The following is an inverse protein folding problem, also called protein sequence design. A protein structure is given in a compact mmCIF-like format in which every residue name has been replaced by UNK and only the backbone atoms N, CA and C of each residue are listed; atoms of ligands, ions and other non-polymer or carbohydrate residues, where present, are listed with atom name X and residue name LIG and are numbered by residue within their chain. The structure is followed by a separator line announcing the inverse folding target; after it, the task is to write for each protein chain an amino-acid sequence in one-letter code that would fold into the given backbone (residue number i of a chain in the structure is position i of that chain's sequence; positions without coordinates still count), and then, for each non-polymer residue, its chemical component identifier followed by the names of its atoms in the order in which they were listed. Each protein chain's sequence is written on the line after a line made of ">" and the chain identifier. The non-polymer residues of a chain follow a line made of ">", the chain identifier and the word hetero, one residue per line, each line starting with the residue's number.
data_IF_728086721771
#
_entry.id   IF_728086721771
#
_cell.length_a   1.000
_cell.length_b   1.000
_cell.length_c   1.000
_cell.angle_alpha   90.00
_cell.angle_beta   90.00
_cell.angle_gamma   90.00
#
_symmetry.space_group_name_H-M   'P 1'
#
loop_
_entity.id
_entity.type
_entity.pdbx_description
1 polymer ?
#
# COMPACT_ATOMS: atom_id res chain seq x y z
N UNK A 1 5.16 33.79 -17.83
CA UNK A 1 4.61 33.30 -16.13
C UNK A 1 5.72 33.56 -15.58
N UNK A 2 5.22 33.87 -14.36
CA UNK A 2 6.73 33.72 -13.01
C UNK A 2 6.18 33.14 -12.07
N UNK A 3 6.94 31.85 -10.92
CA UNK A 3 6.72 31.44 -10.07
C UNK A 3 6.31 32.16 -8.83
N UNK A 4 7.24 33.39 -8.97
CA UNK A 4 6.52 34.28 -7.69
C UNK A 4 5.23 34.67 -7.88
N UNK A 5 5.02 34.56 -9.01
CA UNK A 5 3.56 36.21 -9.38
C UNK A 5 2.76 34.11 -8.89
N UNK A 6 3.02 32.69 -8.91
CA UNK A 6 2.28 31.96 -8.85
C UNK A 6 2.43 31.91 -6.71
N UNK A 7 3.43 32.11 -6.42
CA UNK A 7 3.73 31.69 -5.17
C UNK A 7 2.49 32.89 -4.15
N UNK A 8 2.77 33.68 -4.73
CA UNK A 8 1.68 35.11 -4.17
C UNK A 8 -0.04 34.91 -3.96
N UNK A 9 0.03 34.65 -5.12
CA UNK A 9 -1.22 34.09 -5.50
C UNK A 9 -2.22 33.09 -4.54
N UNK A 10 -1.19 31.89 -4.49
CA UNK A 10 -1.33 30.55 -3.95
C UNK A 10 -1.28 31.17 -2.18
N UNK A 11 -0.12 31.73 -2.31
CA UNK A 11 -0.11 32.47 -0.44
C UNK A 11 -1.71 33.30 0.01
N UNK A 12 -1.79 34.05 -0.91
CA UNK A 12 -2.67 34.98 -0.35
C UNK A 12 -4.30 34.26 -0.73
N UNK A 13 -4.35 33.12 -0.67
CA UNK A 13 -5.05 31.42 -0.73
C UNK A 13 -6.28 31.82 -1.60
N UNK A 14 -5.52 32.55 -3.10
CA UNK A 14 -6.21 32.75 -4.16
C UNK A 14 -6.06 31.10 -5.16
N UNK A 15 -6.90 30.86 -6.16
CA UNK A 15 -7.05 29.94 -6.83
C UNK A 15 -5.60 29.84 -7.69
N UNK A 16 -5.61 28.73 -8.00
CA UNK A 16 -4.11 28.60 -8.71
C UNK A 16 -5.15 28.24 -10.46
N UNK A 17 -4.46 28.25 -11.66
CA UNK A 17 -5.60 28.13 -12.81
C UNK A 17 -4.34 26.99 -13.57
N UNK A 18 -5.14 26.16 -14.51
CA UNK A 18 -4.25 24.48 -14.86
C UNK A 18 -3.05 25.49 -15.64
N UNK A 19 -2.81 26.26 -16.04
CA UNK A 19 -1.46 26.78 -17.15
C UNK A 19 -0.60 27.07 -16.17
N UNK A 20 -1.07 27.54 -14.49
CA UNK A 20 0.03 28.27 -13.12
C UNK A 20 0.60 26.63 -12.58
N UNK A 21 -0.72 25.73 -12.78
CA UNK A 21 0.09 24.39 -12.38
C UNK A 21 0.83 23.50 -13.15
N UNK A 22 0.49 23.11 -14.10
CA UNK A 22 1.40 22.90 -15.47
C UNK A 22 2.70 23.31 -15.65
N UNK A 23 2.74 25.09 -15.49
CA UNK A 23 4.25 25.85 -15.58
C UNK A 23 5.09 25.65 -14.06
N UNK A 24 4.36 25.48 -12.71
CA UNK A 24 4.91 24.58 -11.95
C UNK A 24 5.51 23.05 -12.03
N UNK A 25 4.85 22.33 -11.97
CA UNK A 25 4.82 21.38 -12.33
C UNK A 25 6.10 20.64 -13.52
N UNK A 26 6.21 21.46 -14.12
CA UNK A 26 7.15 21.71 -15.42
C UNK A 26 8.69 21.94 -15.39
N UNK A 27 8.21 23.30 -14.98
CA UNK A 27 9.40 23.78 -14.22
C UNK A 27 10.52 23.56 -13.10
N UNK A 28 9.59 22.89 -12.33
CA UNK A 28 10.04 22.21 -11.24
C UNK A 28 11.17 20.56 -11.75
N UNK A 29 10.24 19.84 -12.38
CA UNK A 29 10.87 18.92 -12.95
C UNK A 29 11.63 18.85 -13.58
N UNK A 30 11.96 20.15 -14.24
CA UNK A 30 13.44 20.68 -15.61
C UNK A 30 14.33 20.97 -15.00
N UNK A 31 13.80 21.13 -13.81
CA UNK A 31 15.58 22.44 -12.70
C UNK A 31 15.13 23.78 -12.82
N UNK A 32 14.51 24.36 -13.75
CA UNK A 32 14.22 25.79 -13.63
C UNK A 32 13.88 26.25 -12.76
N UNK A 33 12.78 25.86 -11.47
CA UNK A 33 12.15 26.20 -10.71
C UNK A 33 13.37 25.74 -9.02
N UNK A 34 13.96 26.32 -8.89
CA UNK A 34 14.94 25.39 -7.02
C UNK A 34 13.86 25.02 -6.57
N UNK A 35 14.28 23.77 -5.93
CA UNK A 35 14.19 23.84 -4.19
C UNK A 35 12.99 24.46 -3.35
N UNK A 36 13.73 25.76 -3.40
CA UNK A 36 12.97 26.80 -2.02
C UNK A 36 11.88 27.51 -2.63
N UNK A 37 12.14 28.00 -3.61
CA UNK A 37 10.69 27.97 -4.65
C UNK A 37 9.30 27.05 -4.68
N UNK A 38 9.85 26.18 -5.03
CA UNK A 38 9.11 25.37 -5.09
C UNK A 38 7.99 24.99 -3.81
N UNK A 39 9.41 24.66 -2.31
CA UNK A 39 9.15 24.39 -1.04
C UNK A 39 7.74 25.57 -0.74
N UNK A 40 8.22 26.73 -0.92
CA UNK A 40 7.43 28.09 -0.61
C UNK A 40 6.14 27.40 -1.12
N UNK A 41 5.98 27.29 -2.55
CA UNK A 41 4.58 26.79 -3.25
C UNK A 41 3.81 25.96 -2.40
N UNK A 42 4.15 24.85 -2.25
CA UNK A 42 4.07 23.06 -1.93
C UNK A 42 3.40 23.84 -0.02
N UNK A 43 4.42 24.16 0.43
CA UNK A 43 3.79 25.45 2.03
C UNK A 43 2.79 26.07 1.47
N UNK A 44 2.50 26.90 1.07
CA UNK A 44 1.29 27.69 0.73
C UNK A 44 0.32 27.01 0.32
N UNK A 45 0.03 25.65 -0.39
CA UNK A 45 -1.03 24.57 -0.46
C UNK A 45 -1.38 24.00 0.78
N UNK A 46 -0.62 23.73 1.24
CA UNK A 46 -0.71 22.53 2.99
C UNK A 46 -1.07 23.84 3.61
N UNK A 47 -1.21 25.25 3.41
CA UNK A 47 -1.70 25.91 4.35
C UNK A 47 -3.49 26.26 3.93
N UNK A 48 -3.70 26.95 2.58
CA UNK A 48 -4.61 27.07 2.45
C UNK A 48 -5.24 26.32 1.04
N UNK A 49 -4.74 24.77 1.53
CA UNK A 49 -5.34 23.82 0.77
C UNK A 49 -5.78 24.29 -0.73
N UNK A 50 -6.34 23.26 -1.30
CA UNK A 50 -6.54 23.10 -3.24
C UNK A 50 -8.15 23.24 -3.39
N UNK A 51 -8.61 24.03 -4.46
CA UNK A 51 -10.29 23.37 -5.33
C UNK A 51 -9.57 21.98 -5.77
N UNK A 52 -10.70 21.60 -6.15
CA UNK A 52 -10.89 20.07 -6.74
C UNK A 52 -10.56 20.08 -7.87
N UNK A 53 -10.50 21.13 -8.49
CA UNK A 53 -10.04 21.06 -9.92
C UNK A 53 -8.33 21.54 -10.04
N UNK A 54 -8.06 22.44 -9.06
CA UNK A 54 -6.25 22.70 -8.50
C UNK A 54 -5.95 21.07 -8.57
N UNK A 55 -6.79 20.57 -7.84
CA UNK A 55 -5.89 19.21 -7.11
C UNK A 55 -5.83 18.05 -8.29
N UNK A 56 -6.73 17.82 -9.26
CA UNK A 56 -7.20 17.15 -10.24
C UNK A 56 -5.76 17.69 -11.28
N UNK A 57 -6.24 18.92 -11.91
CA UNK A 57 -4.56 19.74 -12.59
C UNK A 57 -3.46 19.44 -12.50
N UNK A 58 -2.97 19.52 -10.71
CA UNK A 58 -1.67 18.81 -10.23
C UNK A 58 -1.99 17.20 -10.60
N UNK A 59 -2.66 16.79 -10.16
CA UNK A 59 -2.34 15.22 -10.55
C UNK A 59 -2.29 14.85 -12.14
N UNK A 60 -3.24 15.35 -12.93
CA UNK A 60 -2.75 15.69 -14.27
C UNK A 60 -1.65 16.00 -14.57
N UNK A 61 -1.07 17.58 -14.44
CA UNK A 61 0.44 17.77 -14.53
C UNK A 61 1.67 16.77 -14.20
N UNK A 62 1.31 15.76 -12.95
CA UNK A 62 2.12 15.48 -12.82
C UNK A 62 2.26 13.74 -13.27
N UNK A 63 1.00 13.41 -13.52
CA UNK A 63 0.83 12.25 -14.58
C UNK A 63 1.52 11.99 -16.16
N UNK A 64 1.17 13.49 -16.87
CA UNK A 64 2.08 13.59 -17.64
C UNK A 64 3.43 14.15 -17.87
N UNK A 65 3.94 14.54 -16.66
CA UNK A 65 5.83 14.63 -16.60
C UNK A 65 6.24 13.58 -17.18
N UNK A 66 6.21 12.72 -17.46
CA UNK A 66 6.86 11.57 -17.66
C UNK A 66 6.44 10.94 -18.71
N UNK A 67 6.84 9.63 -18.47
CA UNK A 67 5.86 8.27 -19.83
C UNK A 67 4.79 8.11 -19.21
N UNK A 68 3.68 8.03 -19.95
CA UNK A 68 2.35 7.34 -19.72
C UNK A 68 2.22 5.84 -20.42
N UNK A 69 2.05 4.86 -19.61
CA UNK A 69 2.01 3.19 -20.69
C UNK A 69 0.48 3.56 -21.36
N UNK A 70 0.51 3.16 -22.41
CA UNK A 70 0.21 2.55 -23.69
C UNK A 70 -0.73 1.36 -23.22
N UNK A 71 -1.89 0.94 -22.32
CA UNK A 71 -1.90 -0.39 -21.98
C UNK A 71 -3.19 -0.75 -23.10
N UNK A 72 -2.99 -0.17 -23.82
CA UNK A 72 -4.38 -0.91 -25.27
C UNK A 72 -4.33 -2.09 -25.84
N UNK A 73 -3.37 -2.78 -25.95
CA UNK A 73 -2.85 -4.03 -26.45
C UNK A 73 -3.33 -5.06 -25.52
N UNK A 74 -3.60 -4.80 -24.18
CA UNK A 74 -3.84 -6.07 -23.69
C UNK A 74 -5.27 -5.83 -22.99
N UNK A 75 -5.82 -4.79 -23.40
CA UNK A 75 -7.49 -4.28 -22.85
C UNK A 75 -7.26 -3.41 -22.45
N UNK A 76 -8.96 -3.45 -21.29
CA UNK A 76 -9.05 -3.21 -20.12
C UNK A 76 -8.10 -3.40 -18.87
N UNK A 77 -7.56 -2.44 -17.68
CA UNK A 77 -7.16 -3.08 -16.55
C UNK A 77 -7.37 -2.12 -15.82
N UNK A 78 -7.77 -3.09 -14.37
CA UNK A 78 -8.16 -2.47 -13.24
C UNK A 78 -7.17 -2.86 -12.16
N UNK A 79 -6.68 -1.46 -11.95
CA UNK A 79 -5.84 -1.07 -11.21
C UNK A 79 -5.85 -1.11 -8.96
N UNK A 80 -5.05 -1.87 -8.24
CA UNK A 80 -5.80 -1.41 -7.30
C UNK A 80 -4.39 -0.99 -6.17
N UNK A 81 -4.31 0.34 -5.70
CA UNK A 81 -3.58 0.90 -5.04
C UNK A 81 -4.06 0.60 -3.35
N UNK A 82 -3.10 0.48 -2.30
CA UNK A 82 -3.25 0.97 -0.94
C UNK A 82 -2.95 2.15 0.16
N UNK A 83 -3.35 2.71 0.09
CA UNK A 83 -2.60 4.50 0.75
C UNK A 83 -1.58 3.83 1.52
N UNK A 84 -1.64 2.57 1.87
CA UNK A 84 -0.24 1.73 2.57
C UNK A 84 -1.04 1.53 4.43
N UNK A 85 -0.08 0.91 5.24
CA UNK A 85 -0.70 0.77 6.43
C UNK A 85 0.22 -0.98 7.09
N UNK A 86 0.21 -1.09 8.19
CA UNK A 86 1.28 -1.92 8.55
C UNK A 86 1.03 -3.40 8.34
N UNK A 87 1.40 -4.41 8.20
CA UNK A 87 1.20 -5.93 7.57
C UNK A 87 0.57 -5.66 6.13
N UNK A 88 0.30 -4.69 5.35
CA UNK A 88 -0.36 -4.93 4.41
C UNK A 88 0.09 -5.30 3.12
N UNK A 89 -0.18 -6.95 2.97
CA UNK A 89 0.15 -7.73 2.08
C UNK A 89 -0.83 -7.99 1.31
N UNK A 90 -1.71 -7.03 0.89
CA UNK A 90 -3.11 -7.76 0.37
C UNK A 90 -2.86 -7.50 -0.63
N UNK A 91 -1.90 -7.07 -1.95
CA UNK A 91 -1.51 -7.04 -3.00
C UNK A 91 -1.14 -8.50 -3.70
N UNK A 92 -0.25 -8.87 -2.81
CA UNK A 92 0.19 -9.89 -3.09
C UNK A 92 -0.58 -11.19 -2.74
N UNK A 93 -1.85 -11.24 -2.39
CA UNK A 93 -3.04 -12.43 -1.92
C UNK A 93 -4.20 -12.08 -3.16
N UNK A 94 -4.45 -10.45 -3.34
CA UNK A 94 -5.50 -10.11 -4.14
C UNK A 94 -5.33 -9.90 -5.52
N UNK A 95 -3.84 -9.68 -6.28
CA UNK A 95 -3.65 -9.90 -7.73
C UNK A 95 -3.84 -11.12 -8.10
N UNK A 96 -3.28 -12.41 -7.97
CA UNK A 96 -3.22 -13.72 -8.40
C UNK A 96 -5.13 -14.06 -7.95
N UNK A 97 -5.55 -13.50 -6.78
CA UNK A 97 -6.95 -14.12 -7.38
C UNK A 97 -7.80 -13.61 -8.38
N UNK A 98 -7.79 -12.02 -8.52
CA UNK A 98 -8.37 -11.62 -9.46
C UNK A 98 -7.94 -11.87 -11.15
N UNK A 99 -6.38 -12.47 -11.21
CA UNK A 99 -5.83 -12.83 -12.54
C UNK A 99 -6.12 -14.01 -12.47
N UNK A 100 -6.62 -14.84 -11.76
CA UNK A 100 -6.66 -16.31 -11.82
C UNK A 100 -8.39 -16.25 -12.37
N UNK A 101 -9.50 -15.31 -11.94
CA UNK A 101 -10.27 -15.15 -12.32
C UNK A 101 -10.47 -14.18 -13.88
N UNK A 102 -8.99 -14.02 -14.36
CA UNK A 102 -9.22 -13.21 -15.63
C UNK A 102 -9.29 -11.96 -16.03
N UNK A 103 -8.74 -11.02 -14.62
CA UNK A 103 -8.84 -9.70 -14.66
C UNK A 103 -7.40 -9.84 -15.36
N UNK A 104 -7.13 -8.75 -16.28
CA UNK A 104 -5.59 -8.34 -16.54
C UNK A 104 -5.21 -7.48 -15.55
N UNK A 105 -3.81 -7.64 -15.04
CA UNK A 105 -3.25 -7.29 -13.76
C UNK A 105 -2.17 -6.58 -14.21
N UNK A 106 -1.82 -6.02 -14.35
CA UNK A 106 -0.37 -4.81 -15.23
C UNK A 106 -0.51 -3.98 -13.85
N UNK A 107 0.78 -4.36 -13.26
CA UNK A 107 0.60 -3.11 -11.66
C UNK A 107 1.96 -2.90 -10.97
N UNK A 108 2.20 -1.71 -10.65
CA UNK A 108 3.39 -0.88 -10.70
C UNK A 108 3.03 -0.74 -9.01
N UNK A 109 4.39 -1.14 -8.92
CA UNK A 109 3.99 -0.40 -6.58
C UNK A 109 5.50 0.10 -6.12
N UNK A 110 5.49 1.01 -5.19
CA UNK A 110 6.98 1.28 -4.77
C UNK A 110 7.57 0.50 -3.57
N UNK A 111 8.11 0.89 -3.16
CA UNK A 111 9.07 1.12 -1.96
C UNK A 111 8.39 1.37 -0.54
N UNK A 112 8.61 0.38 0.33
CA UNK A 112 8.40 0.86 1.89
C UNK A 112 9.22 2.23 1.90
N UNK A 113 8.64 3.23 3.23
CA UNK A 113 9.51 4.49 3.78
C UNK A 113 8.31 4.45 4.98
N UNK A 114 9.12 4.80 6.14
CA UNK A 114 9.24 4.32 7.67
C UNK A 114 8.55 3.31 8.13
N UNK A 115 7.45 2.91 8.87
CA UNK A 115 7.30 1.89 9.57
C UNK A 115 6.25 0.93 8.63
N UNK A 116 5.72 1.19 7.19
CA UNK A 116 5.12 0.48 6.33
C UNK A 116 5.78 0.07 5.29
N UNK A 117 5.81 -1.30 5.09
CA UNK A 117 6.48 -2.15 4.11
C UNK A 117 5.88 -1.64 2.69
N UNK A 118 6.99 -1.73 1.80
CA UNK A 118 6.57 -1.31 0.06
C UNK A 118 6.42 -3.18 -0.30
N UNK A 119 5.35 -3.04 -1.43
CA UNK A 119 4.94 -4.04 -1.72
C UNK A 119 6.19 -4.94 -2.53
N UNK A 120 6.71 -3.87 -3.28
CA UNK A 120 8.11 -3.94 -4.40
C UNK A 120 9.43 -4.64 -2.77
N UNK A 121 9.36 -3.96 -2.07
CA UNK A 121 10.47 -4.63 -0.82
C UNK A 121 10.40 -6.35 -0.49
N UNK A 122 8.98 -7.06 -0.50
CA UNK A 122 8.21 -7.87 -0.15
C UNK A 122 7.95 -8.71 -1.41
N UNK A 123 8.40 -8.25 -2.60
CA UNK A 123 8.69 -9.58 -3.99
C UNK A 123 9.62 -9.64 -4.18
N UNK A 124 10.62 -8.69 -3.95
CA UNK A 124 12.12 -8.54 -4.10
C UNK A 124 13.05 -9.68 -2.27
N UNK A 125 12.16 -9.88 -1.77
CA UNK A 125 12.21 -11.12 -0.70
C UNK A 125 12.40 -12.69 -1.30
N UNK A 126 11.44 -12.65 -2.39
CA UNK A 126 11.47 -13.60 -2.99
C UNK A 126 13.11 -13.82 -3.96
N UNK A 127 13.67 -15.01 -3.58
CA UNK A 127 14.80 -15.46 -4.40
C UNK A 127 15.01 -15.26 -5.72
N UNK A 128 15.21 -14.35 -6.44
CA UNK A 128 15.41 -14.34 -8.32
C UNK A 128 14.26 -13.31 -8.64
N UNK A 129 13.25 -13.14 -8.47
CA UNK A 129 12.00 -12.09 -8.24
C UNK A 129 12.51 -10.74 -9.13
N UNK A 130 12.85 -10.30 -10.39
CA UNK A 130 12.64 -9.50 -10.81
C UNK A 130 11.40 -8.20 -10.77
N UNK A 131 11.68 -7.47 -9.94
CA UNK A 131 11.52 -6.27 -10.02
C UNK A 131 11.36 -4.87 -10.50
N UNK A 132 12.64 -5.27 -11.56
CA UNK A 132 12.65 -3.85 -12.89
C UNK A 132 12.82 -5.18 -13.92
N UNK A 133 11.82 -4.51 -14.60
CA UNK A 133 12.41 -5.55 -16.09
C UNK A 133 11.61 -4.42 -17.18
N UNK A 134 12.14 -4.69 -18.43
CA UNK A 134 11.66 -2.97 -19.29
C UNK A 134 9.98 -3.49 -19.72
N UNK A 135 9.54 -2.30 -20.23
CA UNK A 135 7.90 -1.85 -20.39
C UNK A 135 7.35 -3.02 -21.56
N UNK A 136 8.00 -3.67 -22.13
CA UNK A 136 7.77 -4.42 -23.47
C UNK A 136 7.61 -5.46 -23.00
N UNK A 137 8.40 -6.50 -21.71
CA UNK A 137 8.52 -7.59 -20.85
C UNK A 137 6.97 -7.37 -20.02
N UNK A 138 7.20 -6.48 -19.07
CA UNK A 138 5.86 -6.12 -18.66
C UNK A 138 4.39 -6.63 -18.75
N UNK A 139 4.33 -5.93 -20.43
CA UNK A 139 3.32 -5.97 -20.64
C UNK A 139 3.16 -7.38 -21.66
N UNK A 140 4.38 -7.93 -21.82
CA UNK A 140 4.04 -9.66 -22.70
C UNK A 140 3.84 -10.49 -21.64
N UNK A 141 4.16 -10.03 -20.56
CA UNK A 141 4.00 -10.61 -19.38
C UNK A 141 2.40 -10.72 -19.47
N UNK A 142 1.73 -9.84 -19.13
CA UNK A 142 0.42 -9.77 -18.76
C UNK A 142 -0.28 -10.07 -20.02
N UNK A 143 0.08 -10.45 -21.21
CA UNK A 143 -0.47 -11.30 -22.05
C UNK A 143 -0.52 -12.46 -22.16
N UNK A 144 0.95 -13.25 -21.79
CA UNK A 144 0.84 -14.69 -21.36
C UNK A 144 0.13 -15.10 -20.18
N UNK A 145 0.16 -13.93 -19.18
CA UNK A 145 -0.30 -15.13 -17.97
C UNK A 145 -0.95 -14.36 -17.27
N UNK A 146 -1.70 -13.19 -17.77
CA UNK A 146 -2.61 -12.22 -17.06
C UNK A 146 -2.38 -11.64 -16.10
N UNK A 147 -1.25 -11.46 -15.28
CA UNK A 147 -0.30 -10.60 -14.26
C UNK A 147 1.21 -10.28 -14.73
N UNK A 148 1.37 -8.83 -14.53
CA UNK A 148 2.25 -8.49 -13.96
C UNK A 148 2.54 -8.02 -12.86
N UNK A 149 3.51 -8.08 -11.69
CA UNK A 149 4.08 -6.84 -10.32
C UNK A 149 5.28 -6.53 -10.64
N UNK A 150 5.49 -5.33 -10.68
CA UNK A 150 6.98 -4.72 -11.05
C UNK A 150 7.14 -3.37 -10.10
N UNK A 151 8.18 -3.04 -9.73
CA UNK A 151 8.38 -1.63 -9.34
C UNK A 151 8.23 -0.61 -10.25
N UNK A 152 7.97 0.40 -9.39
CA UNK A 152 7.89 1.77 -10.87
C UNK A 152 8.69 2.23 -10.82
N UNK A 153 8.79 2.53 -12.55
CA UNK A 153 9.84 3.15 -13.65
C UNK A 153 10.57 4.29 -12.85
N UNK A 154 11.54 4.74 -12.90
CA UNK A 154 11.94 5.98 -13.11
C UNK A 154 11.72 6.99 -13.76
N UNK A 155 10.79 7.19 -14.52
CA UNK A 155 10.23 7.88 -15.74
C UNK A 155 8.41 7.95 -15.61
N UNK A 156 8.30 7.17 -14.44
CA UNK A 156 6.52 7.47 -14.30
C UNK A 156 6.17 8.44 -13.41
N UNK A 157 5.99 9.55 -13.54
CA UNK A 157 5.26 10.75 -13.53
C UNK A 157 6.70 11.29 -12.33
N UNK A 158 8.00 11.99 -13.43
CA UNK A 158 8.99 12.04 -12.18
C UNK A 158 8.93 13.30 -11.58
N UNK A 159 7.88 14.19 -11.85
CA UNK A 159 7.28 15.29 -11.14
C UNK A 159 6.71 14.90 -9.93
N UNK A 160 6.06 14.05 -9.77
CA UNK A 160 5.45 13.65 -8.32
C UNK A 160 6.65 13.13 -7.56
N UNK A 161 7.56 12.41 -7.91
CA UNK A 161 8.83 11.26 -7.43
C UNK A 161 9.30 12.80 -6.76
N UNK A 162 10.30 14.02 -7.88
CA UNK A 162 10.47 14.59 -6.98
C UNK A 162 10.03 15.55 -6.22
N UNK A 163 8.73 15.95 -5.91
CA UNK A 163 7.33 17.22 -5.12
C UNK A 163 7.41 15.76 -4.15
N UNK A 164 7.51 14.71 -4.17
CA UNK A 164 7.50 14.12 -2.66
C UNK A 164 8.49 14.03 -2.04
N UNK A 165 9.96 13.77 -2.51
CA UNK A 165 10.77 13.77 -1.93
C UNK A 165 11.40 14.90 -0.95
N UNK A 166 10.49 16.23 -1.65
CA UNK A 166 10.71 17.98 -1.33
C UNK A 166 9.91 17.77 -0.13
N UNK A 167 8.31 17.66 -0.38
CA UNK A 167 7.61 17.56 0.91
C UNK A 167 7.99 16.84 2.15
N UNK A 168 8.50 15.77 2.07
CA UNK A 168 9.12 14.70 3.04
C UNK A 168 10.18 15.65 4.03
N UNK A 169 10.95 16.07 3.19
CA UNK A 169 12.10 17.08 4.10
C UNK A 169 11.69 18.27 4.57
N UNK A 170 10.61 18.76 3.96
CA UNK A 170 9.93 20.15 4.58
C UNK A 170 8.53 19.71 5.67
N UNK A 171 7.94 18.50 5.81
CA UNK A 171 6.93 18.27 7.08
C UNK A 171 5.74 18.74 6.35
N UNK A 172 5.60 18.28 4.75
CA UNK A 172 4.35 18.81 3.95
C UNK A 172 3.77 17.22 3.42
N UNK A 173 3.72 15.98 3.95
CA UNK A 173 3.46 14.93 3.66
C UNK A 173 2.29 14.71 3.69
N UNK A 174 1.24 15.30 4.99
CA UNK A 174 -0.24 14.86 5.52
C UNK A 174 -1.35 15.98 4.72
N UNK A 175 -1.78 16.26 3.99
CA UNK A 175 -2.59 16.99 2.69
C UNK A 175 -3.08 16.70 2.24
N UNK A 176 -4.31 16.52 1.99
CA UNK A 176 -5.31 15.71 0.78
C UNK A 176 -5.21 15.76 -0.85
N UNK A 177 -4.86 17.53 -0.81
CA UNK A 177 -4.88 17.42 -2.15
C UNK A 177 -3.60 16.91 -2.65
N UNK A 178 -2.62 16.84 -1.70
CA UNK A 178 -1.10 16.76 -2.02
C UNK A 178 -0.75 14.79 -1.61
N UNK A 179 -1.89 14.17 -0.93
CA UNK A 179 -1.79 13.08 -1.17
C UNK A 179 -2.47 12.67 -2.50
N UNK A 180 -3.51 13.12 -2.70
CA UNK A 180 -4.78 12.30 -3.19
C UNK A 180 -4.01 12.69 -5.13
N UNK A 181 -3.67 13.60 -5.12
CA UNK A 181 -2.80 13.86 -6.51
C UNK A 181 -1.02 13.63 -6.72
N UNK A 182 -0.07 13.10 -6.12
CA UNK A 182 0.33 11.91 -5.85
C UNK A 182 -0.03 10.53 -6.38
N UNK A 183 -1.32 9.92 -5.60
CA UNK A 183 -1.31 8.78 -5.54
C UNK A 183 -2.14 8.96 -7.20
N UNK A 184 -3.18 9.57 -7.73
CA UNK A 184 -3.91 9.65 -8.90
C UNK A 184 -2.88 9.74 -10.05
N UNK A 185 -1.82 10.72 -9.75
CA UNK A 185 -0.55 10.51 -11.03
C UNK A 185 0.09 9.36 -11.25
N UNK A 186 0.04 8.73 -10.34
CA UNK A 186 1.07 7.23 -10.53
C UNK A 186 0.02 6.15 -10.90
N UNK A 187 -1.35 6.16 -11.14
CA UNK A 187 -2.29 5.71 -11.58
C UNK A 187 -2.87 5.83 -12.83
N UNK A 188 -3.05 7.21 -12.98
CA UNK A 188 -3.39 7.45 -14.30
C UNK A 188 -2.39 7.52 -15.78
N UNK A 189 -0.34 7.97 -14.98
CA UNK A 189 0.29 7.57 -15.86
C UNK A 189 0.40 6.12 -15.91
N UNK A 190 0.39 5.24 -14.91
CA UNK A 190 0.48 3.80 -15.10
C UNK A 190 -0.51 2.86 -16.19
N UNK A 191 -1.78 3.96 -16.73
CA UNK A 191 -2.50 3.52 -17.96
C UNK A 191 -3.92 2.44 -17.47
N UNK A 192 -4.34 2.64 -15.84
CA UNK A 192 -5.24 2.32 -15.65
C UNK A 192 -6.42 2.55 -16.52
N UNK A 193 -7.24 1.67 -16.73
CA UNK A 193 -8.79 2.38 -16.81
C UNK A 193 -9.50 2.70 -15.76
N UNK A 194 -9.63 1.73 -14.83
CA UNK A 194 -10.27 1.70 -13.59
C UNK A 194 -9.46 1.39 -12.39
N UNK A 195 -10.16 1.81 -11.28
CA UNK A 195 -9.17 2.01 -10.13
C UNK A 195 -10.02 1.34 -8.97
N UNK A 196 -9.29 0.67 -8.20
CA UNK A 196 -9.97 0.42 -6.59
C UNK A 196 -9.12 1.02 -5.69
N UNK A 197 -8.95 1.77 -4.67
CA UNK A 197 -8.49 2.03 -3.92
C UNK A 197 -8.73 1.73 -2.85
N UNK A 198 -7.63 0.92 -1.74
CA UNK A 198 -7.59 1.04 -0.55
C UNK A 198 -7.09 1.79 -0.01
N UNK A 199 -8.29 2.46 1.07
CA UNK A 199 -8.29 3.85 1.91
C UNK A 199 -8.24 3.74 3.32
N UNK A 200 -7.03 3.22 3.45
CA UNK A 200 -6.67 2.38 5.43
C UNK A 200 -7.25 4.03 5.72
N UNK A 201 -7.60 3.43 7.59
CA UNK A 201 -8.22 4.42 8.53
C UNK A 201 -7.81 3.62 9.67
N UNK A 202 -6.86 4.40 10.26
CA UNK A 202 -6.68 4.52 12.40
C UNK A 202 -4.95 4.35 12.40
N UNK A 203 -5.08 4.13 13.45
CA UNK A 203 -3.14 4.42 13.98
C UNK A 203 -2.17 3.99 13.19
N UNK A 204 -2.40 2.93 12.26
CA UNK A 204 -1.15 2.79 11.39
C UNK A 204 -1.40 3.14 9.65
N UNK A 205 -2.33 4.07 9.62
CA UNK A 205 -2.29 4.53 8.56
C UNK A 205 -2.02 6.47 7.96
N UNK A 206 -2.12 6.68 7.03
CA UNK A 206 -1.94 8.13 6.62
C UNK A 206 -3.27 8.80 7.97
N UNK A 207 -4.34 8.32 6.98
CA UNK A 207 -5.54 9.31 7.66
C UNK A 207 -6.34 8.59 9.11
N UNK A 208 -5.89 9.71 10.07
CA UNK A 208 -6.34 8.98 11.18
C UNK A 208 -7.45 9.11 11.46
N UNK A 209 -8.72 9.42 11.10
CA UNK A 209 -9.82 9.55 11.08
C UNK A 209 -11.07 9.33 9.90
N UNK A 210 -11.97 8.75 9.98
CA UNK A 210 -12.89 8.30 9.14
C UNK A 210 -13.30 9.31 7.93
N UNK A 211 -13.28 10.81 9.15
CA UNK A 211 -13.66 11.91 8.07
C UNK A 211 -12.57 12.39 7.17
N UNK A 212 -11.22 12.10 7.43
CA UNK A 212 -10.19 12.35 6.53
C UNK A 212 -10.16 11.28 5.53
N UNK A 213 -10.58 10.44 5.80
CA UNK A 213 -9.97 8.83 4.73
C UNK A 213 -11.50 9.06 3.62
N UNK A 214 -12.90 10.19 4.40
CA UNK A 214 -13.96 9.85 3.37
C UNK A 214 -13.26 11.05 2.63
N UNK A 215 -13.24 12.45 2.96
CA UNK A 215 -12.79 13.50 2.34
C UNK A 215 -11.30 12.66 0.95
N UNK A 216 -10.23 12.12 1.51
CA UNK A 216 -9.40 11.32 0.75
C UNK A 216 -10.02 10.58 -0.32
N UNK A 217 -10.69 9.83 -0.07
CA UNK A 217 -11.61 8.83 -0.77
C UNK A 217 -11.98 10.08 -1.65
N UNK A 218 -13.39 10.90 -1.77
CA UNK A 218 -14.14 11.82 -2.68
C UNK A 218 -13.05 12.25 -3.35
N UNK A 219 -12.00 13.32 -3.18
CA UNK A 219 -10.90 13.38 -3.31
C UNK A 219 -10.03 12.42 -4.56
N UNK A 220 -10.06 11.63 -4.31
CA UNK A 220 -9.29 10.54 -5.60
C UNK A 220 -10.90 10.34 -6.77
N UNK A 221 -11.84 10.04 -6.68
CA UNK A 221 -12.63 9.80 -6.97
C UNK A 221 -13.24 11.10 -7.59
N UNK A 222 -12.80 11.86 -7.69
CA UNK A 222 -13.55 13.39 -8.51
C UNK A 222 -11.97 13.41 -9.39
N UNK A 223 -10.61 13.50 -9.22
CA UNK A 223 -9.93 12.99 -9.93
C UNK A 223 -10.04 11.94 -11.19
N UNK A 224 -10.56 11.07 -10.66
CA UNK A 224 -10.88 9.93 -11.49
C UNK A 224 -11.61 10.06 -12.58
N UNK A 225 -12.84 11.00 -11.88
CA UNK A 225 -13.91 11.16 -13.02
C UNK A 225 -13.37 12.42 -14.18
N UNK A 226 -12.62 13.62 -13.54
CA UNK A 226 -11.75 14.10 -14.62
C UNK A 226 -10.92 13.61 -15.35
N UNK A 227 -10.29 12.44 -15.23
CA UNK A 227 -9.29 12.06 -16.17
C UNK A 227 -9.78 10.90 -16.66
N UNK A 228 -11.35 10.53 -16.82
CA UNK A 228 -12.01 10.03 -17.47
C UNK A 228 -11.62 8.08 -17.15
N UNK A 229 -11.30 8.21 -15.66
CA UNK A 229 -10.93 6.67 -15.05
C UNK A 229 -12.10 6.59 -14.09
N UNK A 230 -12.76 5.27 -14.01
CA UNK A 230 -13.64 4.99 -12.91
C UNK A 230 -13.06 4.41 -11.76
N UNK A 231 -13.37 5.04 -10.83
CA UNK A 231 -12.59 4.92 -9.76
C UNK A 231 -13.84 4.58 -8.19
N UNK A 232 -13.64 3.51 -7.74
CA UNK A 232 -14.15 3.43 -6.35
C UNK A 232 -12.69 3.01 -5.32
N UNK A 233 -13.50 3.60 -4.19
CA UNK A 233 -12.94 3.74 -2.45
C UNK A 233 -13.06 2.73 -1.69
N UNK A 234 -12.71 1.93 -1.36
CA UNK A 234 -12.85 1.10 0.17
C UNK A 234 -12.00 1.65 1.50
N UNK A 235 -12.89 2.44 2.55
CA UNK A 235 -12.12 2.63 3.71
C UNK A 235 -12.17 1.53 4.45
N UNK A 236 -10.83 0.97 4.76
CA UNK A 236 -10.45 -0.03 5.39
C UNK A 236 -9.79 0.29 7.11
N UNK A 237 -10.13 -0.90 8.30
CA UNK A 237 -10.09 -0.11 9.37
C UNK A 237 -8.32 -0.79 9.38
N UNK A 238 -7.11 0.20 9.84
CA UNK A 238 -5.60 0.19 10.25
C UNK A 238 -5.75 0.39 11.54
N UNK A 239 -6.31 0.74 12.19
CA UNK A 239 -5.97 1.01 14.24
C UNK A 239 -4.90 -0.69 14.56
N UNK A 240 -5.55 -1.58 13.89
CA UNK A 240 -4.59 -2.90 14.50
C UNK A 240 -3.82 -3.36 13.48
N UNK A 241 -2.62 -4.10 13.01
CA UNK A 241 -1.65 -4.44 12.52
C UNK A 241 -2.68 -5.67 11.11
N UNK A 242 -2.95 -5.81 9.95
CA UNK A 242 -3.32 -6.51 8.84
C UNK A 242 -2.85 -7.67 8.79
N UNK A 243 -3.76 -8.82 9.26
CA UNK A 243 -2.65 -10.24 9.24
C UNK A 243 -2.52 -10.53 10.92
N UNK A 244 -1.46 -11.47 10.88
CA UNK A 244 -0.41 -11.66 12.13
C UNK A 244 0.79 -11.17 11.72
N UNK A 245 1.42 -11.49 10.30
CA UNK A 245 3.03 -11.24 10.31
C UNK A 245 3.17 -9.34 9.70
N UNK A 246 4.41 -8.90 10.28
CA UNK A 246 4.79 -7.59 9.75
C UNK A 246 6.42 -7.45 9.59
N UNK A 247 7.02 -7.63 8.64
CA UNK A 247 7.81 -7.94 8.02
C UNK A 247 8.10 -8.64 6.80
N UNK A 248 8.90 -8.34 5.45
CA UNK A 248 9.16 -8.56 4.37
C UNK A 248 8.49 -10.39 4.27
N UNK A 249 9.61 -11.23 4.48
CA UNK A 249 9.77 -12.10 4.32
C UNK A 249 8.42 -12.77 5.13
N UNK A 250 8.50 -12.59 5.86
CA UNK A 250 6.65 -12.75 7.08
C UNK A 250 5.75 -12.75 6.41
N UNK A 251 5.57 -11.25 5.71
CA UNK A 251 4.72 -11.17 4.79
C UNK A 251 4.14 -12.10 3.77
N UNK A 252 5.05 -12.13 3.12
CA UNK A 252 5.03 -13.09 1.96
C UNK A 252 4.25 -14.43 2.39
N UNK A 253 5.26 -15.08 3.66
CA UNK A 253 4.96 -16.67 4.05
C UNK A 253 3.13 -16.30 4.55
N UNK A 254 2.68 -15.59 4.90
CA UNK A 254 1.31 -15.22 5.04
C UNK A 254 0.66 -15.37 3.57
N UNK A 255 0.87 -14.38 2.93
CA UNK A 255 0.49 -14.51 1.66
C UNK A 255 0.43 -15.61 0.61
N UNK A 256 1.30 -16.27 0.99
CA UNK A 256 1.62 -17.65 0.43
C UNK A 256 0.57 -18.89 1.25
N UNK A 257 0.56 -18.76 2.41
CA UNK A 257 -0.45 -19.32 3.33
C UNK A 257 -2.00 -18.95 3.24
N UNK A 258 -2.47 -17.56 3.29
CA UNK A 258 -3.62 -17.46 2.42
C UNK A 258 -4.19 -17.40 1.28
N UNK A 259 -3.80 -17.37 0.20
CA UNK A 259 -3.44 -18.07 -1.05
C UNK A 259 -3.83 -19.72 -1.47
N UNK A 260 -3.27 -20.63 -0.13
CA UNK A 260 -3.33 -21.80 0.05
C UNK A 260 -4.58 -22.39 0.79
N UNK A 261 -5.65 -21.16 1.33
CA UNK A 261 -6.98 -21.07 2.09
C UNK A 261 -6.86 -21.04 3.19
N UNK A 262 -5.60 -20.99 3.77
CA UNK A 262 -4.98 -20.81 5.81
C UNK A 262 -5.08 -18.93 5.61
N UNK A 263 -6.63 -17.95 5.54
CA UNK A 263 -6.12 -16.96 5.40
C UNK A 263 -6.86 -16.34 6.67
N UNK A 264 -6.11 -15.23 7.63
CA UNK A 264 -7.20 -14.80 9.02
C UNK A 264 -7.65 -13.61 7.97
N UNK A 265 -8.66 -13.60 9.16
CA UNK A 265 -10.31 -13.25 8.92
C UNK A 265 -10.44 -11.78 8.71
N UNK A 266 -9.30 -11.13 9.00
CA UNK A 266 -9.26 -9.44 8.70
C UNK A 266 -8.87 -9.73 6.97
N UNK A 267 -7.88 -10.39 6.58
CA UNK A 267 -7.32 -10.14 5.37
C UNK A 267 -8.28 -10.23 4.58
N UNK A 268 -8.68 -11.88 4.64
CA UNK A 268 -10.18 -12.18 4.05
C UNK A 268 -11.16 -11.24 4.21
N UNK A 269 -11.60 -10.67 4.56
CA UNK A 269 -12.73 -9.26 4.57
C UNK A 269 -12.53 -8.93 3.49
N UNK A 270 -11.21 -7.93 3.79
CA UNK A 270 -10.08 -6.76 3.03
C UNK A 270 -10.15 -7.15 1.58
N UNK A 271 -9.57 -8.39 1.40
CA UNK A 271 -9.29 -8.76 -0.06
C UNK A 271 -10.72 -9.40 -0.74
N UNK A 272 -11.55 -10.30 0.05
CA UNK A 272 -12.91 -10.24 -0.56
C UNK A 272 -13.92 -9.34 -1.06
N UNK A 273 -13.59 -8.03 -0.56
CA UNK A 273 -14.93 -7.12 -0.41
C UNK A 273 -13.66 -6.15 -1.93
N UNK A 274 -12.23 -6.30 -1.38
CA UNK A 274 -11.74 -4.95 -3.01
C UNK A 274 -11.93 -6.01 -3.86
N UNK A 275 -11.78 -7.76 -4.11
CA UNK A 275 -11.68 -8.35 -5.37
C UNK A 275 -13.10 -7.81 -5.91
N UNK A 276 -14.27 -8.28 -5.02
CA UNK A 276 -15.40 -8.24 -5.60
C UNK A 276 -15.81 -6.88 -6.01
N UNK A 277 -15.40 -5.57 -5.81
CA UNK A 277 -15.26 -4.63 -6.57
C UNK A 277 -14.44 -4.44 -7.75
N UNK A 278 -13.21 -4.98 -7.71
CA UNK A 278 -12.01 -5.09 -8.76
C UNK A 278 -12.73 -6.00 -10.14
N UNK A 279 -14.15 -7.14 -9.62
CA UNK A 279 -14.69 -8.09 -10.47
C UNK A 279 -15.55 -6.90 -11.37
N UNK A 280 -16.58 -6.58 -10.49
CA UNK A 280 -17.89 -5.57 -10.67
C UNK A 280 -16.88 -4.71 -11.85
N UNK A 281 -15.90 -3.48 -11.67
CA UNK A 281 -15.35 -3.01 -12.28
C UNK A 281 -15.08 -3.42 -13.78
N UNK A 282 -14.37 -4.47 -13.75
CA UNK A 282 -13.89 -5.36 -15.15
C UNK A 282 -14.83 -5.87 -15.73
N UNK A 283 -16.40 -5.81 -15.42
CA UNK A 283 -17.48 -6.34 -15.69
C UNK A 283 -17.75 -8.05 -15.80
N UNK A 284 -16.87 -8.42 -14.68
CA UNK A 284 -16.91 -10.08 -14.32
C UNK A 284 -18.58 -10.56 -13.97
N UNK A 285 -19.57 -9.42 -13.24
CA UNK A 285 -20.20 -9.66 -12.39
C UNK A 285 -20.66 -8.39 -11.37
N UNK A 286 -21.91 -8.06 -11.68
CA UNK A 286 -22.88 -6.82 -10.55
C UNK A 286 -22.78 -7.46 -9.57
N UNK A 287 -23.05 -8.47 -9.13
CA UNK A 287 -23.53 -9.07 -7.67
C UNK A 287 -22.15 -8.72 -6.68
N UNK A 288 -21.90 -8.10 -5.95
CA UNK A 288 -20.53 -8.20 -5.16
C UNK A 288 -20.33 -9.44 -3.91
N UNK A 289 -22.19 -10.03 -3.66
CA UNK A 289 -21.84 -11.55 -3.06
C UNK A 289 -21.54 -12.38 -4.09
N UNK A 290 -22.31 -12.67 -5.36
CA UNK A 290 -21.54 -13.57 -6.09
C UNK A 290 -19.70 -13.50 -6.31
N UNK A 291 -19.39 -12.31 -6.51
CA UNK A 291 -18.10 -12.18 -6.98
C UNK A 291 -17.06 -12.45 -5.70
N UNK A 292 -18.01 -12.83 -4.45
CA UNK A 292 -16.77 -12.82 -3.46
C UNK A 292 -17.07 -14.67 -3.34
N UNK A 293 -17.75 -15.19 -3.32
CA UNK A 293 -18.08 -16.39 -3.89
C UNK A 293 -16.93 -16.85 -4.91
N UNK A 294 -17.13 -15.87 -6.09
CA UNK A 294 -16.04 -16.75 -6.66
C UNK A 294 -14.56 -16.45 -6.61
N UNK A 295 -14.56 -15.46 -5.51
CA UNK A 295 -13.05 -15.18 -4.96
C UNK A 295 -12.73 -16.31 -4.06
N UNK A 296 -13.69 -16.44 -3.01
CA UNK A 296 -13.40 -17.81 -2.22
C UNK A 296 -13.48 -19.25 -2.82
N UNK A 297 -13.95 -19.68 -4.17
CA UNK A 297 -13.40 -20.40 -5.02
C UNK A 297 -12.37 -20.67 -5.51
N UNK A 298 -12.15 -19.49 -6.22
CA UNK A 298 -10.60 -20.29 -7.00
C UNK A 298 -9.61 -19.71 -5.79
N UNK A 299 -9.67 -19.27 -4.52
CA UNK A 299 -8.61 -19.78 -3.40
C UNK A 299 -8.65 -21.30 -3.08
N UNK A 300 -10.23 -21.35 -2.96
CA UNK A 300 -10.45 -23.30 -2.46
C UNK A 300 -10.00 -24.50 -3.16
N UNK A 301 -9.72 -24.13 -4.66
CA UNK A 301 -8.83 -24.60 -5.59
C UNK A 301 -7.98 -24.71 -6.14
N UNK A 302 -7.05 -23.86 -5.57
CA UNK A 302 -6.19 -23.69 -5.38
C UNK A 302 -5.48 -22.90 -7.04
N UNK A 303 -6.52 -22.03 -7.62
CA UNK A 303 -6.29 -21.69 -8.80
C UNK A 303 -5.42 -20.66 -8.88
N UNK A 304 -5.71 -20.13 -7.53
CA UNK A 304 -4.85 -18.78 -7.21
C UNK A 304 -3.46 -18.48 -6.92
N UNK A 305 -3.12 -19.81 -5.81
CA UNK A 305 -1.76 -20.32 -5.72
C UNK A 305 -1.50 -20.57 -6.83
N UNK A 306 -1.79 -21.34 -7.81
CA UNK A 306 -1.22 -21.47 -9.16
C UNK A 306 -0.78 -20.51 -9.60
N UNK A 307 -1.77 -19.48 -9.69
CA UNK A 307 -1.42 -17.76 -10.87
C UNK A 307 -0.41 -17.23 -9.74
N UNK A 308 -0.22 -17.26 -8.50
CA UNK A 308 0.93 -16.73 -7.52
C UNK A 308 2.38 -17.48 -7.98
N UNK A 309 2.45 -19.16 -8.22
CA UNK A 309 3.63 -19.41 -8.50
C UNK A 309 3.84 -18.89 -10.51
N UNK A 310 3.01 -18.94 -11.73
CA UNK A 310 3.41 -18.78 -12.08
C UNK A 310 3.38 -17.26 -12.41
N UNK A 311 3.35 -16.05 -11.74
CA UNK A 311 3.53 -15.05 -11.40
C UNK A 311 5.36 -14.93 -11.05
N UNK A 312 5.40 -15.80 -9.87
CA UNK A 312 7.14 -15.83 -9.76
C UNK A 312 7.95 -16.46 -10.36
N UNK A 313 7.73 -17.41 -10.91
CA UNK A 313 8.15 -18.02 -12.02
C UNK A 313 8.68 -17.09 -13.31
N UNK A 314 7.67 -16.85 -13.62
CA UNK A 314 7.47 -15.44 -14.93
C UNK A 314 8.32 -14.59 -14.88
N UNK A 315 8.47 -14.52 -13.63
CA UNK A 315 9.61 -12.78 -13.45
C UNK A 315 10.57 -13.16 -12.61
N UNK A 316 11.19 -14.44 -13.05
CA UNK A 316 12.37 -14.83 -12.56
C UNK A 316 12.77 -15.88 -11.33
N UNK A 317 11.51 -15.58 -10.51
CA UNK A 317 11.63 -16.03 -8.82
C UNK A 317 11.95 -17.33 -8.20
N UNK A 318 12.32 -17.77 -7.46
CA UNK A 318 12.64 -19.31 -7.56
C UNK A 318 11.17 -19.88 -6.92
N UNK A 319 10.50 -20.71 -7.35
CA UNK A 319 8.98 -20.96 -6.76
C UNK A 319 9.22 -22.04 -5.77
N UNK A 320 10.32 -22.47 -6.12
CA UNK A 320 11.01 -23.65 -4.99
C UNK A 320 10.70 -22.88 -2.86
N UNK A 321 10.87 -21.75 -2.96
CA UNK A 321 10.72 -21.04 -1.68
C UNK A 321 9.11 -20.49 -1.23
N UNK A 322 8.43 -20.71 -2.55
CA UNK A 322 6.82 -20.59 -2.71
C UNK A 322 6.31 -22.06 -2.06
N UNK A 323 6.71 -22.96 -2.75
CA UNK A 323 6.24 -24.07 -2.44
C UNK A 323 6.49 -24.90 -0.69
N UNK A 324 7.87 -23.95 -0.38
CA UNK A 324 8.41 -24.69 0.71
C UNK A 324 9.14 -23.53 1.35
N UNK A 325 8.07 -22.28 2.56
CA UNK A 325 8.63 -21.66 2.60
C UNK A 325 9.49 -21.82 3.99
N UNK A 326 9.51 -22.42 4.79
CA UNK A 326 10.95 -23.04 5.31
C UNK A 326 12.44 -22.85 4.90
N UNK A 327 12.26 -22.50 3.47
CA UNK A 327 13.95 -22.21 3.04
C UNK A 327 13.88 -20.90 2.87
N UNK A 328 13.22 -19.83 2.97
CA UNK A 328 13.52 -18.55 3.20
C UNK A 328 14.61 -17.75 4.45
N UNK A 329 15.15 -17.34 4.25
CA UNK A 329 16.43 -16.78 5.12
C UNK A 329 15.74 -16.63 6.44
N UNK A 330 16.47 -17.23 7.69
CA UNK A 330 15.40 -16.98 8.95
C UNK A 330 16.36 -16.04 9.55
N UNK A 331 15.73 -15.50 10.37
CA UNK A 331 16.06 -14.62 11.75
C UNK A 331 17.08 -15.00 12.29
N UNK A 332 17.73 -14.66 13.10
CA UNK A 332 19.02 -15.43 14.05
C UNK A 332 18.26 -15.87 15.36
N UNK A 333 17.69 -14.85 16.01
CA UNK A 333 16.49 -14.95 17.02
C UNK A 333 15.44 -15.19 16.61
N UNK A 334 14.35 -15.65 17.39
CA UNK A 334 13.28 -15.96 17.52
C UNK A 334 12.49 -15.99 19.00
N UNK A 335 12.24 -14.57 19.28
CA UNK A 335 12.16 -14.10 20.84
C UNK A 335 10.57 -14.09 21.50
N UNK A 336 10.19 -15.03 22.58
CA UNK A 336 8.77 -14.88 22.66
C UNK A 336 8.22 -13.32 23.28
N UNK A 337 7.07 -12.70 23.31
CA UNK A 337 6.54 -11.74 23.55
C UNK A 337 5.63 -12.58 24.75
N UNK A 338 5.46 -12.01 26.27
CA UNK A 338 4.47 -12.80 27.01
C UNK A 338 3.96 -11.47 27.52
N UNK A 339 2.36 -12.04 27.48
CA UNK A 339 1.23 -10.95 28.52
C UNK A 339 1.47 -10.92 29.35
N UNK A 340 1.65 -9.57 30.18
CA UNK A 340 2.37 -9.35 31.41
C UNK A 340 0.91 -9.38 32.42
N UNK A 341 0.04 -9.66 32.30
CA UNK A 341 -1.04 -9.92 32.67
C UNK A 341 -2.45 -10.89 31.99
N UNK A 342 -3.06 -11.15 33.03
CA UNK A 342 -4.59 -11.91 32.39
C UNK A 342 -5.27 -11.35 31.68
N UNK A 343 -6.19 -11.65 30.71
CA UNK A 343 -7.18 -10.28 30.38
C UNK A 343 -7.54 -10.47 29.03
N UNK A 344 -7.99 -9.42 28.76
CA UNK A 344 -8.59 -9.48 27.04
C UNK A 344 -7.72 -8.14 26.16
N UNK A 345 -7.26 -8.52 25.02
CA UNK A 345 -6.26 -7.55 24.34
C UNK A 345 -7.32 -6.61 23.73
N UNK A 346 -7.01 -5.46 24.39
CA UNK A 346 -8.23 -4.43 24.00
C UNK A 346 -7.58 -3.44 23.08
N UNK A 347 -6.36 -3.19 23.15
CA UNK A 347 -5.54 -2.42 22.42
C UNK A 347 -4.62 -2.75 21.35
N UNK A 348 -4.21 -2.88 19.71
CA UNK A 348 -2.67 -2.88 19.79
C UNK A 348 -2.72 -2.28 18.56
N UNK A 349 -1.85 -1.40 18.95
CA UNK A 349 -1.63 0.16 18.02
C UNK A 349 -0.97 -0.49 16.80
N UNK A 350 -1.30 0.10 15.33
CA UNK A 350 -0.76 -0.49 14.48
C UNK A 350 0.34 0.36 14.14
N UNK A 351 0.80 1.41 14.32
CA UNK A 351 1.56 2.42 14.47
C UNK A 351 3.02 2.27 15.20
N UNK A 352 2.92 1.79 16.05
CA UNK A 352 3.71 0.75 17.26
C UNK A 352 4.64 0.18 17.21
N UNK A 353 4.08 -0.58 16.33
CA UNK A 353 4.05 -2.17 15.83
C UNK A 353 4.80 -1.89 14.66
N UNK A 354 4.37 -1.38 13.50
CA UNK A 354 5.08 -0.90 12.60
C UNK A 354 6.20 -0.11 12.45
N UNK A 355 6.63 0.54 13.57
CA UNK A 355 7.42 1.53 14.22
C UNK A 355 8.79 0.48 14.80
N UNK A 356 8.14 -0.69 15.51
CA UNK A 356 9.34 -1.51 15.94
C UNK A 356 9.34 -2.22 15.10
N UNK A 357 8.82 -3.09 14.13
CA UNK A 357 9.25 -3.44 12.97
C UNK A 357 10.09 -2.84 12.17
N UNK A 358 10.25 -1.50 12.14
CA UNK A 358 11.34 -0.85 11.21
C UNK A 358 12.59 -0.89 11.91
N UNK A 359 12.79 -0.85 13.29
CA UNK A 359 13.76 -0.48 14.31
C UNK A 359 14.38 -1.85 14.34
N UNK A 360 13.64 -2.86 13.83
CA UNK A 360 14.48 -4.50 13.57
C UNK A 360 15.34 -4.39 12.05
N UNK A 361 15.12 -3.49 11.53
CA UNK A 361 15.40 -3.48 9.73
C UNK A 361 14.28 -3.80 8.93
N UNK A 362 13.18 -4.60 9.44
CA UNK A 362 12.28 -4.84 8.26
C UNK A 362 11.85 -3.30 7.53
N UNK A 363 11.69 -2.61 7.63
CA UNK A 363 12.09 -0.92 7.08
C UNK A 363 13.05 0.14 6.88
N UNK A 364 12.83 1.04 6.32
CA UNK A 364 13.99 2.07 6.44
C UNK A 364 13.51 3.31 7.05
N UNK A 365 14.30 3.69 7.84
CA UNK A 365 14.25 5.22 8.61
C UNK A 365 14.92 5.98 7.65
N UNK A 366 15.88 5.79 6.56
CA UNK A 366 16.50 6.99 5.44
C UNK A 366 16.21 6.42 4.14
N UNK A 367 15.87 6.58 3.04
CA UNK A 367 16.17 5.72 2.22
C UNK A 367 17.38 5.00 1.27
N UNK A 368 18.16 5.03 2.15
CA UNK A 368 19.49 4.58 1.28
C UNK A 368 19.44 3.52 2.46
N UNK A 369 18.69 3.31 3.74
CA UNK A 369 18.94 1.60 4.51
C UNK A 369 18.50 0.97 3.66
N UNK A 370 19.36 -0.13 3.73
CA UNK A 370 19.41 -1.73 3.25
C UNK A 370 18.05 -2.11 4.36
N UNK A 371 17.11 -3.01 3.67
CA UNK A 371 16.09 -3.57 4.31
C UNK A 371 16.79 -5.48 4.74
N UNK A 372 16.36 -5.67 5.84
CA UNK A 372 16.69 -6.92 6.72
C UNK A 372 15.32 -7.73 6.20
N UNK A 373 14.90 -8.43 5.09
CA UNK A 373 14.02 -8.87 5.12
C UNK A 373 13.47 -10.27 5.76
N UNK A 374 14.26 -10.94 6.57
CA UNK A 374 14.44 -11.89 7.89
C UNK A 374 13.40 -11.82 8.82
N UNK A 375 13.35 -10.40 9.20
CA UNK A 375 13.14 -9.41 10.07
C UNK A 375 11.93 -9.11 10.36
N UNK A 376 11.26 -9.08 11.66
CA UNK A 376 9.73 -8.75 11.83
C UNK A 376 9.17 -8.83 12.96
N UNK A 377 8.03 -9.19 13.07
CA UNK A 377 6.84 -9.42 14.17
C UNK A 377 6.01 -10.81 14.13
N UNK A 378 5.80 -11.57 14.76
CA UNK A 378 4.53 -12.57 14.72
C UNK A 378 3.54 -12.34 15.73
N UNK A 379 2.06 -11.93 15.27
CA UNK A 379 1.40 -11.67 16.27
C UNK A 379 0.37 -12.82 16.68
N UNK A 380 0.25 -13.38 17.69
CA UNK A 380 -0.54 -14.89 18.03
C UNK A 380 -1.77 -14.33 18.37
N UNK A 381 -1.23 -13.02 18.92
CA UNK A 381 -3.30 -13.07 20.08
C UNK A 381 -3.08 -11.29 19.37
N UNK A 382 -4.20 -10.98 18.87
CA UNK A 382 -5.15 -9.69 18.58
C UNK A 382 -6.23 -8.97 19.30
N UNK A 383 -6.33 -7.74 18.84
CA UNK A 383 -7.79 -7.50 19.95
C UNK A 383 -8.78 -8.06 19.69
N UNK A 384 -9.40 -8.33 21.18
CA UNK A 384 -10.47 -9.14 21.87
C UNK A 384 -10.05 -10.44 21.85
N UNK A 385 -8.56 -10.69 21.55
CA UNK A 385 -8.39 -12.39 21.84
C UNK A 385 -8.25 -12.23 23.92
N UNK A 386 -8.72 -13.51 24.50
CA UNK A 386 -8.38 -13.87 25.85
C UNK A 386 -6.67 -14.20 25.94
N UNK A 387 -6.17 -13.64 27.12
CA UNK A 387 -4.77 -13.99 26.91
C UNK A 387 -4.58 -14.46 28.54
N UNK A 388 -3.50 -15.16 28.84
CA UNK A 388 -3.44 -15.39 30.47
C UNK A 388 -1.85 -14.63 30.38
N UNK A 389 -1.40 -14.67 31.96
CA UNK A 389 -0.14 -13.91 31.97
C UNK A 389 0.57 -15.08 32.18
N UNK A 390 2.22 -14.63 31.39
CA UNK A 390 2.80 -14.90 30.82
C UNK A 390 2.81 -16.23 29.86
N UNK A 391 1.63 -16.31 29.09
CA UNK A 391 1.18 -17.13 27.50
C UNK A 391 2.09 -16.05 26.46
N UNK A 392 2.22 -16.85 25.66
CA UNK A 392 3.43 -16.37 24.35
C UNK A 392 2.41 -15.09 23.88
N UNK A 393 2.26 -14.17 23.29
CA UNK A 393 1.42 -13.07 22.50
C UNK A 393 1.68 -12.68 21.32
N UNK A 394 3.16 -12.63 21.35
CA UNK A 394 3.75 -12.59 20.10
C UNK A 394 4.97 -13.11 19.65
N UNK A 395 5.71 -13.57 18.64
CA UNK A 395 7.15 -13.31 18.45
C UNK A 395 7.91 -11.99 17.60
N UNK A 396 8.93 -12.08 18.37
CA UNK A 396 10.12 -10.67 17.70
C UNK A 396 10.97 -11.60 17.13
N UNK A 397 11.13 -11.48 15.52
CA UNK A 397 12.32 -12.27 14.54
C UNK A 397 13.15 -11.33 14.76
N UNK A 398 14.54 -11.25 14.87
CA UNK A 398 15.90 -10.06 14.89
C UNK A 398 16.98 -10.91 14.79
N UNK A 399 17.76 -10.09 13.50
CA UNK A 399 18.85 -10.61 13.46
C UNK A 399 19.97 -10.16 14.48
N UNK A 400 19.88 -9.19 15.52
CA UNK A 400 20.74 -8.35 16.44
C UNK A 400 20.38 -9.06 17.83
N UNK A 401 20.37 -9.41 18.90
CA UNK A 401 20.17 -10.10 19.95
C UNK A 401 19.51 -8.19 20.78
N UNK A 402 20.07 -7.46 21.05
CA UNK A 402 20.07 -6.52 21.60
C UNK A 402 18.41 -5.33 21.11
N UNK A 403 18.63 -5.40 19.81
CA UNK A 403 17.30 -4.85 19.20
C UNK A 403 16.75 -5.63 19.38
N UNK A 404 16.22 -7.10 19.50
CA UNK A 404 15.40 -7.78 19.72
C UNK A 404 15.11 -7.73 21.28
N UNK A 405 15.72 -7.68 22.03
CA UNK A 405 14.73 -7.40 23.54
C UNK A 405 14.31 -6.19 23.31
N UNK A 406 15.27 -5.40 23.03
CA UNK A 406 14.20 -3.82 23.45
C UNK A 406 12.83 -3.77 22.47
N UNK A 407 12.84 -4.65 21.46
CA UNK A 407 11.55 -5.09 20.42
C UNK A 407 10.21 -5.74 21.54
N UNK A 408 10.61 -6.75 22.06
CA UNK A 408 10.17 -7.46 22.80
C UNK A 408 9.48 -6.75 24.05
N UNK A 409 10.53 -5.85 25.28
CA UNK A 409 10.00 -4.81 25.46
C UNK A 409 8.66 -3.90 24.99
N UNK A 410 9.13 -3.07 23.94
CA UNK A 410 8.60 -2.40 23.71
C UNK A 410 7.34 -2.58 23.23
N UNK A 411 7.24 -4.01 22.07
CA UNK A 411 5.86 -4.98 21.78
C UNK A 411 4.64 -5.20 23.33
N UNK A 412 5.63 -5.79 24.08
CA UNK A 412 4.90 -5.41 25.54
C UNK A 412 3.63 -4.71 26.02
N UNK A 413 4.60 -3.46 25.49
CA UNK A 413 4.18 -1.86 26.34
C UNK A 413 2.83 -1.59 25.20
N UNK A 414 2.83 -2.13 24.04
CA UNK A 414 2.38 -1.40 22.91
C UNK A 414 0.69 -2.42 23.15
N UNK A 415 0.64 -3.65 24.06
CA UNK A 415 -0.46 -4.56 24.45
C UNK A 415 -1.32 -3.74 25.07
N UNK A 416 -2.23 -3.54 25.03
CA UNK A 416 -3.36 -3.14 26.33
C UNK A 416 -4.15 -3.67 26.36
N UNK A 417 -4.31 -4.34 27.43
CA UNK A 417 -5.04 -5.74 28.24
C UNK A 417 -5.66 -5.12 29.35
N UNK A 418 -6.89 -5.92 29.27
CA UNK A 418 -7.72 -5.09 30.30
C UNK A 418 -8.69 -6.31 30.63
N UNK A 419 -9.60 -5.90 31.95
CA UNK A 419 -10.78 -7.04 32.04
C UNK A 419 -11.63 -7.48 30.97
N UNK A 420 -12.35 -6.45 30.41
CA UNK A 420 -13.38 -6.27 29.64
C UNK A 420 -13.01 -6.88 27.78
N UNK A 421 -13.80 -7.95 27.82
CA UNK A 421 -13.68 -7.82 26.33
C UNK A 421 -13.98 -6.83 25.31
N UNK A 422 -13.69 -6.58 24.55
CA UNK A 422 -13.97 -5.32 23.39
C UNK A 422 -14.59 -5.97 21.82
N UNK A 423 -15.40 -5.06 21.90
CA UNK A 423 -16.37 -5.73 20.26
C UNK A 423 -14.91 -5.35 19.47
N UNK A 424 -15.07 -6.44 18.05
CA UNK A 424 -14.69 -6.07 17.05
C UNK A 424 -14.80 -5.07 15.97
N UNK A 425 -14.14 -3.85 15.92
CA UNK A 425 -14.13 -3.01 14.83
C UNK A 425 -14.06 -3.76 13.35
N UNK A 426 -15.60 -3.44 12.76
CA UNK A 426 -15.21 -4.22 11.53
C UNK A 426 -13.89 -3.79 10.49
N UNK A 427 -13.82 -4.36 9.25
CA UNK A 427 -12.38 -4.46 8.81
C UNK A 427 -12.52 -3.85 7.98
N UNK A 428 -13.94 -3.74 7.20
CA UNK A 428 -14.48 -2.02 6.61
C UNK A 428 -15.18 -1.50 6.36
N UNK A 429 -14.84 -0.22 6.83
CA UNK A 429 -15.62 0.95 7.26
C UNK A 429 -16.79 1.71 6.49
N UNK A 430 -16.18 1.70 5.45
CA UNK A 430 -17.28 2.48 4.29
C UNK A 430 -16.64 1.88 2.96
N UNK A 431 -17.89 1.93 1.71
CA UNK A 431 -17.49 1.96 0.24
C UNK A 431 -17.80 3.52 0.00
N UNK A 432 -16.97 3.71 -0.94
CA UNK A 432 -17.32 4.86 -1.43
C UNK A 432 -17.41 4.81 -3.34
N UNK A 433 -18.60 5.03 -4.12
CA UNK A 433 -18.56 4.93 -5.49
C UNK A 433 -18.58 6.28 -6.02
#
# INVERSE_FOLDING_TARGET
>A
MNILDIIEKKRDAKELNKEEIEFFVKGYTDGNIPDYQAAALVMAIYINGMTKEETTNLALAMAYSGDVLDLSDIGEVVDKHSTGGIGDKITLILMPIVAALGVKVAKMSGRGLGATGGTKDKLEAIPGYRTEIEIDEFIENVKKIGISLIGQTLNLAPADKKLYALRDTISCTANIPLISSSIMSKKIAAGANKIVLDVTCGSGAFMKTVGEARELSRTMIDIGKLAGKETVCIITNMDKPLGTMVGNILEVIEAIEALKGNMQDDVKNVVLELGAYILKLDGKGDNIQENKEKIEQVISNGEAYRKFLQLVENQGGDISYIENTEKFTKAKYKMPVEAVKTGYVQKLNAEDVGKIAMHLGAGRMKKEDDIDYAVGIELLKKVGCQVEQGETIAYIYADDEQKGREAVEKLQQTYEIGEQNVEKVADIIEIIE
#
